data_IF_123796186969
#
_entry.id   IF_123796186969
#
_cell.length_a   1.000
_cell.length_b   1.000
_cell.length_c   1.000
_cell.angle_alpha   90.00
_cell.angle_beta   90.00
_cell.angle_gamma   90.00
#
_symmetry.space_group_name_H-M   'P 1'
#
loop_
_entity.id
_entity.type
_entity.pdbx_description
1 polymer ?
#
# COMPACT_ATOMS: atom_id res chain seq x y z
N UNK A 1 -1.45 17.16 25.33
CA UNK A 1 -1.26 15.93 24.50
C UNK A 1 -2.41 15.65 23.16
N UNK A 2 -1.70 15.54 21.98
CA UNK A 2 -2.07 15.42 20.69
C UNK A 2 -2.72 13.95 20.76
N UNK A 3 -4.15 14.23 19.98
CA UNK A 3 -4.79 13.26 20.51
C UNK A 3 -4.27 11.65 19.46
N UNK A 4 -4.38 10.64 20.48
CA UNK A 4 -3.49 9.57 19.54
C UNK A 4 -4.43 9.29 18.07
N UNK A 5 -3.78 8.87 16.97
CA UNK A 5 -4.33 8.92 15.57
C UNK A 5 -4.45 7.66 15.48
N UNK A 6 -4.60 6.54 16.69
CA UNK A 6 -4.61 5.27 16.90
C UNK A 6 -6.26 4.45 16.37
N UNK A 7 -6.80 4.85 16.18
CA UNK A 7 -7.89 4.16 15.29
C UNK A 7 -8.49 4.12 13.75
N UNK A 8 -7.74 4.90 12.68
CA UNK A 8 -7.57 4.43 11.69
C UNK A 8 -6.45 3.34 11.28
N UNK A 9 -6.75 2.16 10.87
CA UNK A 9 -5.54 1.43 10.28
C UNK A 9 -5.14 1.70 9.43
N UNK A 10 -3.34 2.28 9.77
CA UNK A 10 -2.17 2.91 9.79
C UNK A 10 -2.51 2.41 7.55
N UNK A 11 -2.37 3.21 6.77
CA UNK A 11 -2.36 3.28 5.51
C UNK A 11 -1.15 2.30 4.60
N UNK A 12 -0.23 1.97 5.52
CA UNK A 12 0.67 0.83 5.35
C UNK A 12 0.14 -0.75 5.23
N UNK A 13 -0.71 -0.77 6.04
CA UNK A 13 -1.77 -2.00 6.03
C UNK A 13 -2.23 -1.95 4.54
N UNK A 14 -3.05 -1.18 3.99
CA UNK A 14 -3.72 -0.95 2.75
C UNK A 14 -2.85 -0.72 1.45
N UNK A 15 -1.32 -0.68 1.90
CA UNK A 15 -0.93 -0.24 0.53
C UNK A 15 -0.50 -2.08 -0.15
N UNK A 16 -0.47 -2.78 0.37
CA UNK A 16 -0.30 -3.97 -0.61
C UNK A 16 -1.75 -4.16 -1.94
N UNK A 17 -3.15 -3.93 -1.21
CA UNK A 17 -4.42 -4.02 -2.19
C UNK A 17 -4.51 -2.68 -3.03
N UNK A 18 -3.65 -1.43 -2.25
CA UNK A 18 -3.47 -0.13 -3.01
C UNK A 18 -2.75 -0.80 -4.06
N UNK A 19 -1.64 -1.31 -4.54
CA UNK A 19 -0.77 -1.76 -5.30
C UNK A 19 -1.36 -2.44 -6.54
N UNK A 20 -2.03 -3.18 -5.72
CA UNK A 20 -2.81 -4.65 -6.10
C UNK A 20 -4.16 -3.92 -6.91
N UNK A 21 -4.61 -2.92 -6.95
CA UNK A 21 -5.97 -2.02 -7.29
C UNK A 21 -7.16 -2.60 -6.77
N UNK A 22 -7.02 -3.75 -5.54
CA UNK A 22 -7.56 -4.45 -5.06
C UNK A 22 -8.76 -3.63 -3.29
N UNK A 23 -8.32 -2.26 -3.42
CA UNK A 23 -9.43 -1.55 -3.07
C UNK A 23 -10.69 -0.62 -3.51
N UNK A 24 -11.48 -0.60 -2.65
CA UNK A 24 -12.38 0.15 -2.80
C UNK A 24 -12.03 1.96 -3.32
N UNK A 25 -12.97 2.11 -4.26
CA UNK A 25 -12.48 3.59 -4.91
C UNK A 25 -12.58 4.89 -3.59
N UNK A 26 -13.00 4.93 -2.93
CA UNK A 26 -13.22 6.03 -1.86
C UNK A 26 -12.29 5.05 -1.07
N UNK A 27 -11.69 4.14 -0.53
CA UNK A 27 -10.18 3.88 0.33
C UNK A 27 -9.25 3.88 -0.44
N UNK A 28 -9.35 3.93 -1.63
CA UNK A 28 -8.18 4.18 -2.51
C UNK A 28 -7.89 5.46 -2.73
N UNK A 29 -8.61 6.63 -2.84
CA UNK A 29 -8.60 8.12 -3.08
C UNK A 29 -8.01 8.22 -0.97
N UNK A 30 -8.68 7.93 -0.16
CA UNK A 30 -7.97 8.17 1.12
C UNK A 30 -6.63 7.99 1.08
N UNK A 31 -6.13 6.55 0.93
CA UNK A 31 -4.58 6.15 1.06
C UNK A 31 -3.93 7.19 -0.61
N UNK A 32 -4.35 7.78 -1.44
CA UNK A 32 -3.53 8.58 -2.39
C UNK A 32 -3.43 9.93 -1.68
N UNK A 33 -4.57 10.47 -1.22
CA UNK A 33 -4.48 11.79 -0.06
C UNK A 33 -3.63 11.60 1.05
N UNK A 34 -3.12 10.30 1.46
CA UNK A 34 -2.36 10.44 2.74
C UNK A 34 -0.74 10.41 2.00
N UNK A 35 -0.74 9.85 1.15
CA UNK A 35 0.87 9.26 0.16
C UNK A 35 1.22 10.94 0.18
N UNK A 36 0.27 11.73 -0.18
CA UNK A 36 0.20 13.15 -0.67
C UNK A 36 1.50 14.01 0.34
N UNK A 37 1.10 13.53 1.49
CA UNK A 37 1.20 14.36 2.93
C UNK A 37 2.22 13.79 3.78
N UNK A 38 2.67 12.19 3.70
CA UNK A 38 3.13 11.66 4.68
C UNK A 38 4.50 10.70 3.97
N UNK A 39 5.61 11.58 4.39
CA UNK A 39 7.00 10.93 2.97
C UNK A 39 7.29 9.52 4.06
N UNK A 40 6.88 9.04 5.32
CA UNK A 40 7.37 7.96 5.93
C UNK A 40 6.24 6.54 5.34
N UNK A 41 5.31 6.86 4.80
CA UNK A 41 4.33 6.34 4.13
C UNK A 41 4.55 6.05 2.70
N UNK A 42 4.76 6.85 1.65
CA UNK A 42 5.26 7.01 0.39
C UNK A 42 6.70 6.46 0.64
N UNK A 43 7.40 6.27 1.08
CA UNK A 43 8.80 5.34 0.83
C UNK A 43 7.93 3.74 1.65
N UNK A 44 7.05 3.55 2.60
CA UNK A 44 6.76 2.19 2.42
C UNK A 44 6.01 1.90 0.92
N UNK A 45 5.06 2.61 0.43
CA UNK A 45 4.43 2.32 -0.85
C UNK A 45 5.53 1.90 -1.96
N UNK A 46 6.81 2.64 -2.19
CA UNK A 46 7.53 2.30 -3.58
C UNK A 46 8.11 0.77 -3.15
N UNK A 47 8.53 0.77 -1.86
CA UNK A 47 8.80 -1.04 -1.57
C UNK A 47 7.98 -1.65 -1.64
N UNK A 48 6.76 -1.59 -1.40
CA UNK A 48 5.33 -2.66 -1.92
C UNK A 48 5.48 -2.59 -3.23
N UNK A 49 5.64 -1.14 -4.01
CA UNK A 49 5.64 -1.36 -5.42
C UNK A 49 6.69 -1.92 -6.53
N UNK A 50 8.10 -1.73 -5.73
CA UNK A 50 8.85 -2.56 -6.18
C UNK A 50 9.14 -4.03 -6.18
N UNK A 51 8.16 -4.43 -4.87
CA UNK A 51 8.27 -5.76 -4.64
C UNK A 51 7.07 -6.23 -5.77
N UNK A 52 6.35 -5.74 -5.83
CA UNK A 52 5.04 -6.14 -6.70
C UNK A 52 4.99 -6.33 -7.93
N UNK A 53 6.18 -5.07 -8.58
CA UNK A 53 6.73 -4.79 -10.22
C UNK A 53 7.73 -6.46 -10.14
N UNK A 54 8.54 -6.89 -9.21
CA UNK A 54 8.95 -7.95 -9.17
C UNK A 54 8.09 -9.03 -9.54
N UNK A 55 7.41 -9.02 -8.77
CA UNK A 55 6.14 -10.51 -8.69
C UNK A 55 5.55 -10.52 -9.85
N UNK A 56 5.47 -9.44 -10.38
CA UNK A 56 4.55 -9.55 -11.84
C UNK A 56 5.70 -10.06 -13.17
N UNK A 57 6.70 -10.25 -12.53
CA UNK A 57 7.27 -11.14 -13.26
C UNK A 57 7.30 -12.75 -13.59
N UNK A 58 6.98 -13.00 -12.70
CA UNK A 58 6.84 -14.19 -12.14
C UNK A 58 5.47 -14.90 -12.78
N UNK A 59 5.45 -16.34 -13.48
CA UNK A 59 4.08 -17.30 -13.63
C UNK A 59 3.87 -17.28 -12.07
N UNK A 60 2.33 -17.97 -12.00
CA UNK A 60 1.66 -18.93 -11.07
C UNK A 60 2.39 -19.80 -10.47
N UNK A 61 3.17 -20.53 -11.58
CA UNK A 61 3.86 -22.00 -11.78
C UNK A 61 4.83 -21.50 -11.17
N UNK A 62 6.09 -20.64 -11.38
CA UNK A 62 6.94 -20.29 -10.72
C UNK A 62 7.49 -20.26 -9.24
N UNK A 63 6.06 -19.90 -8.27
CA UNK A 63 5.85 -19.53 -7.07
C UNK A 63 5.21 -20.97 -6.71
N UNK A 64 4.96 -21.80 -7.41
CA UNK A 64 4.80 -23.50 -6.66
C UNK A 64 5.86 -24.30 -6.47
N UNK A 65 7.40 -24.45 -6.49
CA UNK A 65 8.21 -24.75 -6.76
C UNK A 65 9.06 -24.75 -4.95
#
# INVERSE_FOLDING_TARGET
MAADPGDDPHVRQLLGAYVLDALAQDEACRVSGHLQLCDGCAAVYVEVAETSALLALLSEEDLLD
#
